data_IF_656616114755
#
_entry.id   IF_656616114755
#
_cell.length_a   1.000
_cell.length_b   1.000
_cell.length_c   1.000
_cell.angle_alpha   90.00
_cell.angle_beta   90.00
_cell.angle_gamma   90.00
#
_symmetry.space_group_name_H-M   'P 1'
#
loop_
_entity.id
_entity.type
_entity.pdbx_description
1 polymer ?
#
# COMPACT_ATOMS: atom_id res chain seq x y z
N UNK A 1 -51.69 -44.92 -44.33
CA UNK A 1 -51.37 -43.44 -44.38
C UNK A 1 -51.37 -42.24 -43.12
N UNK A 2 -50.28 -42.12 -42.38
CA UNK A 2 -50.23 -40.52 -42.02
C UNK A 2 -48.72 -40.49 -41.74
N UNK A 3 -48.25 -39.90 -42.40
CA UNK A 3 -47.14 -38.85 -42.31
C UNK A 3 -46.11 -38.55 -41.03
N UNK A 4 -45.02 -39.00 -41.16
CA UNK A 4 -44.26 -38.42 -39.95
C UNK A 4 -43.56 -36.84 -40.34
N UNK A 5 -43.75 -36.09 -39.10
CA UNK A 5 -43.11 -34.73 -39.55
C UNK A 5 -41.98 -34.40 -38.71
N UNK A 6 -40.85 -34.42 -39.72
CA UNK A 6 -39.15 -33.70 -39.11
C UNK A 6 -39.43 -32.55 -39.07
N UNK A 7 -39.23 -32.09 -37.68
CA UNK A 7 -39.33 -30.83 -37.44
C UNK A 7 -37.39 -30.75 -37.12
N UNK A 8 -36.87 -29.87 -38.52
CA UNK A 8 -36.08 -29.19 -38.69
C UNK A 8 -34.96 -28.07 -37.89
N UNK A 9 -34.42 -28.25 -36.99
CA UNK A 9 -33.85 -27.46 -36.17
C UNK A 9 -32.78 -26.39 -37.45
N UNK A 10 -32.54 -25.20 -37.67
CA UNK A 10 -31.94 -24.44 -37.62
C UNK A 10 -31.46 -23.97 -36.87
N UNK A 11 -29.66 -24.47 -36.98
CA UNK A 11 -29.16 -23.93 -35.88
C UNK A 11 -28.13 -22.20 -36.46
N UNK A 12 -28.14 -21.39 -35.51
CA UNK A 12 -28.02 -20.31 -35.73
C UNK A 12 -26.44 -20.16 -35.74
N UNK A 13 -26.08 -19.91 -36.99
CA UNK A 13 -24.61 -19.80 -37.05
C UNK A 13 -23.96 -18.01 -36.54
N UNK A 14 -23.85 -18.05 -35.56
CA UNK A 14 -23.29 -16.38 -35.23
C UNK A 14 -21.88 -16.08 -35.74
N UNK A 15 -22.73 -15.32 -36.70
CA UNK A 15 -21.05 -14.92 -38.08
C UNK A 15 -20.08 -14.11 -36.90
N UNK A 16 -18.75 -14.48 -37.20
CA UNK A 16 -18.19 -13.23 -36.49
C UNK A 16 -18.49 -11.80 -36.40
N UNK A 17 -18.17 -11.31 -35.51
CA UNK A 17 -18.73 -10.00 -34.99
C UNK A 17 -17.68 -8.73 -36.40
N UNK A 18 -18.14 -7.69 -36.87
CA UNK A 18 -17.64 -7.01 -38.16
C UNK A 18 -16.66 -5.99 -36.90
N UNK A 19 -15.50 -5.28 -37.73
CA UNK A 19 -14.75 -4.23 -37.78
C UNK A 19 -15.82 -3.16 -36.46
N UNK A 20 -15.28 -2.75 -35.81
CA UNK A 20 -15.99 -1.89 -34.19
C UNK A 20 -17.19 -2.33 -33.55
N UNK A 21 -17.97 -3.43 -34.22
CA UNK A 21 -18.55 -3.85 -33.39
C UNK A 21 -18.97 -4.41 -32.27
N UNK A 22 -19.68 -4.64 -31.03
CA UNK A 22 -19.65 -5.38 -29.69
C UNK A 22 -19.42 -6.69 -30.39
N UNK A 23 -18.92 -7.01 -29.04
CA UNK A 23 -18.29 -8.93 -29.59
C UNK A 23 -18.10 -8.97 -27.85
N UNK A 24 -18.78 -8.70 -26.88
CA UNK A 24 -19.02 -8.77 -25.34
C UNK A 24 -19.84 -8.00 -24.13
N UNK A 25 -19.92 -8.28 -23.20
CA UNK A 25 -20.82 -7.29 -22.59
C UNK A 25 -21.98 -8.26 -21.40
N UNK A 26 -22.43 -7.88 -20.49
CA UNK A 26 -23.57 -8.41 -19.78
C UNK A 26 -24.68 -8.03 -20.67
N UNK A 27 -25.85 -9.40 -20.87
CA UNK A 27 -26.90 -9.65 -21.42
C UNK A 27 -26.12 -9.24 -23.57
N UNK A 28 -25.47 -9.31 -23.02
CA UNK A 28 -25.16 -9.30 -25.17
C UNK A 28 -24.93 -10.95 -25.26
N UNK A 29 -26.07 -11.25 -26.36
CA UNK A 29 -25.95 -12.43 -27.03
C UNK A 29 -25.64 -12.72 -28.65
N UNK A 30 -25.16 -11.93 -28.95
CA UNK A 30 -24.36 -11.63 -30.65
C UNK A 30 -23.21 -12.41 -30.42
N UNK A 31 -22.54 -12.07 -31.49
CA UNK A 31 -20.84 -12.90 -31.92
C UNK A 31 -19.78 -12.31 -30.72
N UNK A 32 -18.97 -13.48 -30.61
CA UNK A 32 -18.36 -13.01 -29.24
C UNK A 32 -16.89 -13.33 -29.78
N UNK A 33 -16.26 -13.40 -30.99
CA UNK A 33 -14.88 -13.73 -31.86
C UNK A 33 -15.58 -12.29 -33.00
N UNK A 34 -14.48 -11.65 -32.99
CA UNK A 34 -14.13 -10.91 -34.21
C UNK A 34 -13.55 -11.63 -35.54
N UNK A 35 -13.33 -10.61 -36.48
CA UNK A 35 -13.10 -11.25 -37.69
C UNK A 35 -11.61 -11.08 -37.84
N UNK A 36 -10.84 -11.87 -38.47
CA UNK A 36 -9.76 -12.17 -39.28
C UNK A 36 -9.22 -10.61 -39.09
N UNK A 37 -7.95 -10.24 -38.13
CA UNK A 37 -7.25 -8.80 -37.66
C UNK A 37 -7.63 -8.31 -36.77
N UNK A 38 -8.60 -8.41 -35.60
CA UNK A 38 -9.29 -7.89 -34.55
C UNK A 38 -9.53 -9.09 -33.96
N UNK A 39 -9.19 -8.19 -32.67
CA UNK A 39 -9.39 -8.60 -31.60
C UNK A 39 -10.19 -8.32 -30.84
N UNK A 40 -11.11 -9.03 -29.52
CA UNK A 40 -12.12 -8.46 -29.22
C UNK A 40 -11.28 -7.66 -28.02
N UNK A 41 -11.88 -6.34 -27.90
CA UNK A 41 -11.19 -6.05 -26.32
C UNK A 41 -12.38 -5.51 -25.27
N UNK A 42 -12.02 -6.12 -24.33
CA UNK A 42 -13.08 -5.63 -22.99
C UNK A 42 -13.09 -4.01 -22.99
N UNK A 43 -14.11 -3.51 -22.52
CA UNK A 43 -13.87 -1.79 -22.36
C UNK A 43 -14.34 -1.65 -20.97
N UNK A 44 -15.75 -2.36 -20.52
CA UNK A 44 -16.56 -2.32 -19.34
C UNK A 44 -17.35 -3.30 -19.06
N UNK A 45 -18.02 -3.65 -18.48
CA UNK A 45 -19.05 -5.07 -17.64
C UNK A 45 -19.82 -5.09 -18.81
N UNK A 46 -20.50 -4.09 -19.34
CA UNK A 46 -21.67 -4.05 -20.05
C UNK A 46 -21.10 -4.22 -22.00
N UNK A 47 -20.00 -4.06 -22.36
CA UNK A 47 -19.21 -3.53 -23.79
C UNK A 47 -18.05 -4.42 -23.80
N UNK A 48 -17.85 -4.70 -24.57
CA UNK A 48 -16.37 -5.33 -25.06
C UNK A 48 -16.61 -4.94 -26.92
N UNK A 49 -15.61 -4.50 -27.64
CA UNK A 49 -15.33 -4.22 -29.36
C UNK A 49 -14.36 -4.58 -30.01
N UNK A 50 -14.69 -5.17 -30.79
CA UNK A 50 -13.48 -5.65 -31.92
C UNK A 50 -12.73 -4.38 -32.51
N UNK A 51 -11.14 -4.21 -32.07
CA UNK A 51 -10.83 -3.41 -32.50
C UNK A 51 -9.38 -4.55 -33.51
N UNK A 52 -9.13 -3.44 -34.17
CA UNK A 52 -7.99 -3.94 -34.90
C UNK A 52 -6.33 -4.37 -33.93
N UNK A 53 -5.80 -5.48 -34.54
CA UNK A 53 -5.02 -6.22 -34.08
C UNK A 53 -3.60 -5.50 -34.62
N UNK A 54 -2.45 -4.98 -33.83
CA UNK A 54 -1.21 -4.12 -33.94
C UNK A 54 -0.50 -5.18 -33.71
N UNK A 55 -0.07 -6.45 -34.95
CA UNK A 55 0.70 -6.91 -35.27
C UNK A 55 0.75 -7.68 -36.65
N UNK A 56 1.77 -6.64 -37.41
CA UNK A 56 1.85 -7.04 -38.92
C UNK A 56 3.98 -6.59 -38.61
N UNK A 57 3.93 -8.36 -37.97
CA UNK A 57 5.52 -9.25 -38.53
C UNK A 57 5.41 -9.62 -39.79
N UNK A 58 5.83 -9.23 -40.82
CA UNK A 58 6.36 -9.06 -42.20
C UNK A 58 7.67 -9.14 -42.33
N UNK A 59 8.70 -10.29 -42.51
CA UNK A 59 9.94 -10.27 -43.29
C UNK A 59 9.88 -9.84 -44.67
N UNK A 60 10.63 -8.93 -45.41
CA UNK A 60 11.16 -8.80 -46.69
C UNK A 60 12.58 -7.86 -46.63
N UNK A 61 13.51 -8.65 -47.19
CA UNK A 61 15.04 -8.19 -47.46
C UNK A 61 14.97 -7.62 -48.81
N UNK A 62 15.29 -6.56 -48.33
CA UNK A 62 16.23 -5.82 -49.30
C UNK A 62 18.15 -4.65 -48.89
N UNK A 63 18.60 -4.29 -49.69
CA UNK A 63 20.21 -4.23 -49.30
C UNK A 63 20.53 -2.61 -49.69
N UNK A 64 21.31 -2.44 -48.61
CA UNK A 64 22.50 -0.71 -49.09
C UNK A 64 21.86 0.37 -48.83
N UNK A 65 22.35 1.08 -48.02
CA UNK A 65 23.78 2.23 -48.01
C UNK A 65 23.92 2.98 -47.28
N UNK A 66 25.26 3.15 -47.18
CA UNK A 66 25.37 3.73 -45.79
C UNK A 66 25.14 5.40 -45.74
N UNK A 67 25.32 5.87 -44.70
CA UNK A 67 25.50 7.13 -44.57
C UNK A 67 25.96 7.83 -43.51
N UNK A 68 27.03 7.77 -42.51
CA UNK A 68 27.65 7.96 -41.68
C UNK A 68 27.26 9.45 -40.99
N UNK A 69 26.44 9.55 -39.87
CA UNK A 69 26.08 10.83 -39.08
C UNK A 69 26.17 10.42 -37.44
N UNK A 70 27.47 11.54 -37.41
CA UNK A 70 27.78 11.35 -35.73
C UNK A 70 26.42 11.67 -35.05
N UNK A 71 25.67 10.98 -34.32
CA UNK A 71 24.27 11.85 -32.99
C UNK A 71 25.13 10.87 -31.79
N UNK A 72 25.22 12.07 -31.01
CA UNK A 72 25.76 12.35 -29.59
C UNK A 72 24.90 11.18 -28.39
N UNK A 73 25.34 10.22 -28.37
CA UNK A 73 24.60 9.43 -27.26
C UNK A 73 24.45 10.31 -25.61
N UNK A 74 23.27 11.03 -25.55
CA UNK A 74 22.82 11.02 -24.29
C UNK A 74 22.17 9.56 -24.06
N UNK A 75 23.37 8.99 -23.57
CA UNK A 75 22.30 7.67 -22.08
C UNK A 75 21.13 7.94 -21.91
N UNK A 76 19.34 8.65 -22.36
CA UNK A 76 18.74 8.43 -21.45
C UNK A 76 18.45 6.83 -20.95
N UNK A 77 19.02 6.41 -19.62
CA UNK A 77 19.00 5.29 -18.96
C UNK A 77 16.97 4.68 -19.39
N UNK A 78 17.25 3.44 -20.00
CA UNK A 78 15.77 2.99 -20.01
C UNK A 78 15.65 2.21 -18.51
N UNK A 79 15.08 3.01 -17.91
CA UNK A 79 14.19 2.25 -16.59
C UNK A 79 14.00 0.83 -16.80
N UNK A 80 14.28 -0.82 -16.76
CA UNK A 80 13.63 -1.77 -16.85
C UNK A 80 14.49 -2.41 -15.42
N UNK A 81 13.59 -2.47 -14.68
CA UNK A 81 13.04 -3.45 -13.68
C UNK A 81 11.91 -3.33 -13.29
N UNK A 82 10.69 -3.76 -13.81
CA UNK A 82 9.14 -3.97 -14.15
C UNK A 82 8.70 -4.98 -13.23
N UNK A 83 9.02 -4.54 -12.07
CA UNK A 83 8.84 -5.75 -10.91
C UNK A 83 7.94 -5.16 -9.80
N UNK A 84 7.36 -5.56 -8.72
CA UNK A 84 6.72 -5.68 -7.70
C UNK A 84 7.83 -5.59 -6.67
N UNK A 85 8.11 -4.53 -5.94
CA UNK A 85 8.39 -4.90 -4.23
C UNK A 85 8.70 -5.96 -3.73
N UNK A 86 9.02 -6.80 -3.38
CA UNK A 86 9.31 -8.33 -3.04
C UNK A 86 10.45 -8.45 -1.49
N UNK A 87 10.63 -8.97 -0.75
CA UNK A 87 11.33 -9.41 0.07
C UNK A 87 12.46 -10.45 -0.67
N UNK A 88 13.48 -10.40 0.19
CA UNK A 88 15.02 -11.31 -0.80
C UNK A 88 15.77 -11.38 0.86
N UNK A 89 15.46 -12.09 1.11
CA UNK A 89 15.93 -12.86 2.76
C UNK A 89 15.78 -12.07 3.86
N UNK A 90 16.61 -11.17 4.51
CA UNK A 90 16.26 -10.13 5.24
C UNK A 90 15.99 -8.87 4.87
N UNK A 91 16.15 -8.67 3.67
CA UNK A 91 15.63 -7.47 2.77
C UNK A 91 15.16 -7.25 1.98
N UNK A 92 14.75 -6.04 1.26
CA UNK A 92 13.84 -5.52 0.65
C UNK A 92 14.18 -5.26 -0.97
N UNK A 93 13.81 -6.06 -2.03
CA UNK A 93 14.00 -5.73 -3.37
C UNK A 93 13.05 -4.79 -3.79
N UNK A 94 13.20 -3.44 -4.18
CA UNK A 94 12.99 -2.09 -5.34
C UNK A 94 13.32 -1.88 -6.60
N UNK A 95 12.64 -2.42 -7.63
CA UNK A 95 13.17 -2.36 -9.16
C UNK A 95 14.18 -2.92 -9.43
N UNK A 96 14.34 -4.29 -8.76
CA UNK A 96 15.78 -5.07 -8.78
C UNK A 96 16.64 -4.26 -7.90
N UNK A 97 16.81 -3.71 -7.40
CA UNK A 97 17.63 -3.28 -6.01
C UNK A 97 17.73 -4.20 -4.75
N UNK A 98 18.09 -5.26 -4.49
CA UNK A 98 18.03 -5.50 -3.10
C UNK A 98 18.69 -4.71 -1.96
N UNK A 99 18.35 -4.04 -1.28
CA UNK A 99 19.56 -3.04 -0.32
C UNK A 99 18.42 -2.51 1.36
N UNK A 100 18.92 -2.07 1.93
CA UNK A 100 18.29 -1.05 2.48
C UNK A 100 17.85 -0.15 2.46
N UNK A 101 16.36 0.80 2.66
CA UNK A 101 15.60 1.36 2.32
C UNK A 101 15.28 2.25 3.17
N UNK A 102 15.67 3.95 3.12
CA UNK A 102 14.40 4.65 3.95
C UNK A 102 13.39 5.10 3.28
N UNK A 103 12.12 5.51 3.65
CA UNK A 103 11.31 6.47 3.29
C UNK A 103 10.39 7.37 4.62
N UNK A 104 9.37 7.51 4.53
CA UNK A 104 8.22 8.26 5.52
C UNK A 104 7.08 7.86 5.57
N UNK A 105 6.40 9.14 6.52
CA UNK A 105 4.75 8.82 6.23
C UNK A 105 4.30 9.92 6.01
N UNK A 106 3.58 10.03 5.82
CA UNK A 106 2.21 10.91 5.15
C UNK A 106 0.63 10.92 4.99
N UNK A 107 0.56 10.41 6.13
CA UNK A 107 -1.37 10.36 6.22
C UNK A 107 -2.39 10.98 5.41
N UNK A 108 -1.78 12.24 5.50
CA UNK A 108 -2.46 13.20 5.23
C UNK A 108 -2.98 13.69 3.62
N UNK A 109 -1.60 13.18 2.45
CA UNK A 109 -1.63 13.15 0.77
C UNK A 109 -2.90 12.52 0.26
N UNK A 110 -3.14 11.58 0.89
CA UNK A 110 -4.29 10.93 0.08
C UNK A 110 -5.59 11.72 0.27
N UNK A 111 -5.81 12.87 0.96
CA UNK A 111 -6.96 13.80 1.72
C UNK A 111 -6.63 14.97 0.44
N UNK A 112 -5.45 15.08 -0.53
CA UNK A 112 -5.50 16.43 -0.85
C UNK A 112 -6.33 16.37 -1.80
N UNK A 113 -7.15 17.63 -2.15
CA UNK A 113 -7.70 17.72 -3.06
C UNK A 113 -6.58 18.60 -4.70
N UNK A 114 -5.91 19.51 -4.62
CA UNK A 114 -4.84 19.39 -5.25
C UNK A 114 -4.12 18.61 -5.94
N UNK A 115 -3.98 18.28 -6.90
CA UNK A 115 -2.93 17.17 -7.84
C UNK A 115 -1.45 17.63 -7.45
N UNK A 116 -1.03 19.27 -7.90
CA UNK A 116 -0.25 19.90 -7.76
C UNK A 116 0.32 19.52 -6.85
N UNK A 117 -0.43 19.71 -5.81
CA UNK A 117 0.34 19.44 -4.50
C UNK A 117 0.85 18.18 -3.93
N UNK A 118 -0.12 17.37 -4.47
CA UNK A 118 0.19 15.82 -4.23
C UNK A 118 1.78 15.42 -5.41
N UNK A 119 1.67 16.19 -6.76
CA UNK A 119 2.98 15.65 -7.21
C UNK A 119 4.10 16.42 -6.51
N UNK A 120 4.13 17.99 -5.76
CA UNK A 120 5.62 18.75 -5.40
C UNK A 120 5.97 17.31 -4.49
N UNK A 121 5.09 17.07 -3.26
CA UNK A 121 5.34 16.03 -2.63
C UNK A 121 6.31 14.92 -3.19
N UNK A 122 5.57 14.31 -4.03
CA UNK A 122 6.42 12.99 -5.01
C UNK A 122 7.97 13.45 -4.97
N UNK A 123 8.22 14.48 -6.21
CA UNK A 123 8.76 15.67 -6.66
C UNK A 123 10.43 15.16 -5.56
N UNK A 124 9.79 15.90 -4.22
CA UNK A 124 11.02 16.18 -3.25
C UNK A 124 11.38 14.94 -2.40
N UNK A 125 10.36 14.04 -2.50
CA UNK A 125 10.59 12.71 -1.88
C UNK A 125 11.99 11.89 -2.94
N UNK A 126 11.06 11.85 -4.36
CA UNK A 126 12.12 11.43 -4.91
C UNK A 126 13.21 12.07 -5.57
N UNK A 127 13.86 13.23 -5.64
CA UNK A 127 14.96 13.97 -5.58
C UNK A 127 15.84 13.85 -3.92
N UNK A 128 14.50 13.55 -3.02
CA UNK A 128 15.58 13.20 -1.25
C UNK A 128 15.97 11.89 -1.40
N UNK A 129 15.78 11.18 -2.06
CA UNK A 129 16.37 9.43 -2.37
C UNK A 129 15.33 8.50 -1.65
N UNK A 130 14.08 9.06 -0.87
CA UNK A 130 13.26 8.84 -0.28
C UNK A 130 12.08 7.53 -1.02
N UNK A 131 12.04 6.06 -1.17
CA UNK A 131 11.41 5.13 -1.91
C UNK A 131 10.49 4.58 -1.21
N UNK A 132 9.99 5.00 0.31
CA UNK A 132 8.87 4.18 0.44
C UNK A 132 8.21 5.66 1.19
N UNK A 133 6.80 5.24 0.83
CA UNK A 133 5.98 6.25 1.16
C UNK A 133 4.95 5.35 2.12
N UNK A 134 4.58 5.31 3.46
CA UNK A 134 2.91 5.24 3.69
C UNK A 134 1.93 6.26 4.25
N UNK A 135 1.03 5.42 3.68
CA UNK A 135 -0.37 6.79 3.25
C UNK A 135 -1.59 5.91 3.60
N UNK A 136 -2.72 6.74 4.10
CA UNK A 136 -3.77 6.11 4.85
C UNK A 136 -4.21 5.82 3.80
N UNK A 137 -4.86 4.66 3.38
CA UNK A 137 -5.83 3.98 2.38
C UNK A 137 -7.25 4.13 3.27
N UNK A 138 -7.70 4.63 4.25
CA UNK A 138 -8.84 4.67 4.80
C UNK A 138 -9.20 6.03 4.97
N UNK A 139 -10.46 6.64 5.18
CA UNK A 139 -11.34 7.96 5.55
C UNK A 139 -12.68 6.99 5.95
N UNK A 140 -12.58 7.26 6.72
CA UNK A 140 -14.30 6.32 7.60
C UNK A 140 -14.97 7.53 8.05
N UNK A 141 -16.10 7.15 7.92
CA UNK A 141 -17.34 8.20 8.10
C UNK A 141 -18.48 7.75 8.59
N UNK A 142 -19.08 7.88 9.55
CA UNK A 142 -20.55 7.81 9.76
C UNK A 142 -21.85 8.50 9.29
N UNK A 143 -21.35 10.10 9.02
CA UNK A 143 -22.40 10.85 7.81
C UNK A 143 -21.46 10.99 7.04
N UNK A 144 -21.75 11.93 6.00
CA UNK A 144 -21.13 12.04 4.75
C UNK A 144 -21.00 13.71 5.11
N UNK A 145 -19.40 14.05 4.76
CA UNK A 145 -19.43 15.36 5.65
C UNK A 145 -19.32 16.19 4.51
N UNK A 146 -19.62 17.42 4.84
CA UNK A 146 -19.58 18.98 3.75
C UNK A 146 -18.97 18.84 1.97
N UNK A 147 -19.50 19.25 1.34
CA UNK A 147 -19.38 18.61 -0.70
C UNK A 147 -18.19 19.60 -0.70
N UNK A 148 -17.19 18.53 -1.01
CA UNK A 148 -15.88 19.23 -1.63
C UNK A 148 -14.63 18.19 -0.20
N UNK A 149 -15.18 17.34 1.01
CA UNK A 149 -14.68 17.41 2.08
C UNK A 149 -13.85 15.68 1.59
N UNK A 150 -13.08 14.99 1.44
CA UNK A 150 -12.84 13.87 1.07
C UNK A 150 -13.23 12.65 2.11
N UNK A 151 -14.04 12.04 1.99
CA UNK A 151 -14.31 10.79 2.72
C UNK A 151 -14.29 9.41 1.82
N UNK A 152 -13.72 8.57 1.99
CA UNK A 152 -13.65 7.20 1.28
C UNK A 152 -14.66 6.17 1.60
N UNK A 153 -15.22 6.10 2.98
CA UNK A 153 -16.09 5.01 3.39
C UNK A 153 -17.43 5.90 4.10
N UNK A 154 -18.26 5.48 3.82
CA UNK A 154 -19.62 5.63 5.10
C UNK A 154 -20.24 4.68 5.48
N UNK A 155 -19.93 4.43 6.65
CA UNK A 155 -20.39 3.63 7.67
C UNK A 155 -21.70 4.16 8.72
N UNK A 156 -22.84 3.54 8.19
CA UNK A 156 -24.12 4.10 8.80
C UNK A 156 -25.53 3.15 8.81
N UNK A 157 -25.66 2.95 10.15
CA UNK A 157 -27.08 2.20 10.40
C UNK A 157 -27.24 0.82 9.88
N UNK A 158 -26.10 -0.21 10.02
CA UNK A 158 -25.53 -1.17 10.14
C UNK A 158 -25.07 -1.69 8.44
N UNK A 159 -25.16 -0.47 7.53
CA UNK A 159 -24.95 -0.40 6.21
C UNK A 159 -22.97 0.24 5.89
N UNK A 160 -22.30 -0.14 5.01
CA UNK A 160 -20.99 0.53 4.53
C UNK A 160 -21.47 0.76 3.02
N UNK A 161 -20.87 2.28 2.85
CA UNK A 161 -21.17 2.64 1.19
C UNK A 161 -19.12 3.33 0.70
N UNK A 162 -19.02 2.77 -0.49
CA UNK A 162 -17.55 3.24 -0.24
C UNK A 162 -17.41 4.10 -1.49
N UNK A 163 -17.37 5.10 -1.49
CA UNK A 163 -16.96 6.49 -2.32
C UNK A 163 -15.78 6.52 -3.52
N UNK A 164 -16.69 6.02 -4.83
CA UNK A 164 -15.41 5.73 -5.66
C UNK A 164 -15.33 7.11 -6.44
N UNK A 165 -16.05 8.25 -5.88
CA UNK A 165 -16.36 9.29 -6.47
C UNK A 165 -15.05 10.30 -6.65
N UNK A 166 -15.06 11.63 -6.80
CA UNK A 166 -13.80 12.97 -6.81
C UNK A 166 -13.27 13.11 -5.71
N UNK A 167 -14.20 13.07 -4.75
CA UNK A 167 -13.60 13.38 -3.47
C UNK A 167 -14.06 12.24 -2.86
N UNK A 168 -13.88 11.11 -2.85
CA UNK A 168 -13.42 9.61 -2.32
C UNK A 168 -12.36 8.91 -2.59
N UNK A 169 -12.14 7.56 -3.44
CA UNK A 169 -11.05 6.86 -3.78
C UNK A 169 -10.48 7.31 -5.20
N UNK A 170 -11.01 8.53 -5.49
CA UNK A 170 -10.28 8.99 -6.60
C UNK A 170 -8.97 10.31 -6.77
N UNK A 171 -8.79 10.40 -5.05
CA UNK A 171 -8.12 10.87 -4.20
C UNK A 171 -6.77 10.02 -4.18
N UNK A 172 -7.19 8.73 -3.81
CA UNK A 172 -6.23 7.58 -3.26
C UNK A 172 -5.12 7.43 -4.95
N UNK A 173 -6.29 7.55 -5.93
CA UNK A 173 -6.00 6.57 -7.60
C UNK A 173 -4.31 7.70 -7.75
N UNK A 174 -5.12 8.92 -7.45
CA UNK A 174 -3.75 10.26 -8.04
C UNK A 174 -2.47 9.88 -7.28
N UNK A 175 -3.10 9.96 -5.84
CA UNK A 175 -1.20 9.22 -5.10
C UNK A 175 -0.85 8.20 -5.81
N UNK A 176 -1.48 6.77 -6.31
CA UNK A 176 -0.79 5.97 -6.86
C UNK A 176 -0.01 6.42 -8.06
N UNK A 177 -1.05 7.02 -8.70
CA UNK A 177 -0.87 7.35 -10.10
C UNK A 177 0.99 8.12 -10.63
N UNK A 178 1.05 9.20 -9.13
CA UNK A 178 1.98 9.91 -8.76
C UNK A 178 3.34 9.12 -8.71
N UNK A 179 3.01 8.75 -7.34
CA UNK A 179 3.80 7.59 -6.78
C UNK A 179 4.42 6.88 -7.76
N UNK A 180 3.79 6.02 -8.77
CA UNK A 180 4.33 5.26 -10.34
C UNK A 180 4.97 6.46 -10.91
N UNK A 181 4.92 7.35 -11.21
CA UNK A 181 5.42 8.13 -12.28
C UNK A 181 6.71 8.83 -11.29
N UNK A 182 7.26 8.37 -10.39
CA UNK A 182 8.29 9.34 -9.54
C UNK A 182 9.13 8.37 -8.86
N UNK A 183 8.77 6.84 -8.84
CA UNK A 183 9.16 5.71 -8.75
C UNK A 183 9.43 5.70 -6.85
N UNK A 184 8.15 5.74 -6.17
CA UNK A 184 7.91 5.64 -4.55
C UNK A 184 6.94 4.99 -4.51
N UNK A 185 7.24 3.68 -3.42
CA UNK A 185 6.24 2.84 -3.38
C UNK A 185 6.09 3.03 -2.07
N UNK A 186 4.16 2.49 -1.95
CA UNK A 186 3.36 2.84 -1.46
C UNK A 186 2.92 2.04 -0.23
N UNK A 187 3.02 2.21 0.70
CA UNK A 187 2.41 1.57 1.82
C UNK A 187 1.16 1.74 2.19
N UNK A 188 -0.32 0.95 2.12
CA UNK A 188 -1.51 1.64 2.22
C UNK A 188 -2.10 0.28 2.78
N UNK A 189 -2.91 0.95 4.51
CA UNK A 189 -3.52 0.39 5.39
C UNK A 189 -5.00 0.71 4.88
N UNK A 190 -5.44 -0.05 5.88
CA UNK A 190 -6.84 0.23 5.15
C UNK A 190 -7.50 -0.21 6.01
N UNK A 191 -7.46 0.05 7.61
CA UNK A 191 -8.46 0.96 8.81
C UNK A 191 -7.60 1.27 9.84
N UNK A 192 -8.16 2.33 10.56
CA UNK A 192 -6.97 2.68 12.13
C UNK A 192 -7.58 2.31 13.13
N UNK A 193 -6.60 1.88 13.99
CA UNK A 193 -6.96 1.66 15.46
C UNK A 193 -7.89 2.64 16.48
N UNK A 194 -7.30 3.77 15.99
CA UNK A 194 -7.28 5.13 16.58
C UNK A 194 -9.15 5.89 15.78
N UNK A 195 -9.15 6.80 16.52
CA UNK A 195 -10.48 7.61 15.70
C UNK A 195 -10.24 8.60 15.04
N UNK A 196 -8.97 8.34 14.50
CA UNK A 196 -8.69 9.77 13.47
C UNK A 196 -9.03 9.21 12.11
N UNK A 197 -9.93 9.98 11.63
CA UNK A 197 -10.51 9.13 10.35
C UNK A 197 -11.29 8.17 10.41
N UNK A 198 -12.24 8.20 11.30
CA UNK A 198 -12.92 7.10 11.76
C UNK A 198 -12.64 5.85 13.03
N UNK A 199 -11.80 4.90 11.70
CA UNK A 199 -11.40 4.33 11.97
C UNK A 199 -12.24 2.54 12.29
N UNK A 200 -11.61 1.92 13.41
CA UNK A 200 -12.61 0.75 14.15
C UNK A 200 -13.43 1.65 14.69
N UNK A 201 -13.60 2.84 15.41
CA UNK A 201 -14.53 3.26 16.27
C UNK A 201 -15.97 3.33 15.25
N UNK A 202 -15.36 3.91 14.02
CA UNK A 202 -16.71 4.50 12.86
C UNK A 202 -17.25 3.37 12.95
N UNK A 203 -16.56 2.00 12.61
CA UNK A 203 -17.00 0.62 12.71
C UNK A 203 -18.08 0.10 13.69
N UNK A 204 -17.76 0.45 14.73
CA UNK A 204 -18.28 0.12 15.85
C UNK A 204 -19.52 1.00 15.71
N UNK A 205 -19.64 2.23 15.87
CA UNK A 205 -20.55 2.89 15.57
C UNK A 205 -21.90 2.16 14.80
N UNK A 206 -21.50 1.82 13.95
CA UNK A 206 -22.31 1.54 12.91
C UNK A 206 -22.90 -0.21 13.25
N UNK A 207 -21.83 -0.20 13.16
CA UNK A 207 -22.33 -2.19 13.96
C UNK A 207 -22.09 -2.80 14.67
N UNK A 208 -22.65 -2.03 15.87
CA UNK A 208 -22.44 -2.43 17.14
C UNK A 208 -20.63 -2.93 18.23
N UNK A 209 -20.96 -3.20 19.44
CA UNK A 209 -19.92 -3.88 19.84
C UNK A 209 -18.71 -3.41 20.83
N UNK A 210 -17.98 -3.11 20.31
CA UNK A 210 -16.58 -2.48 21.74
C UNK A 210 -15.14 -2.66 20.50
N UNK A 211 -14.15 -1.40 20.48
CA UNK A 211 -13.07 -1.78 19.80
C UNK A 211 -12.08 -2.86 20.07
N UNK A 212 -12.61 -3.95 21.03
CA UNK A 212 -11.52 -5.23 21.55
C UNK A 212 -12.66 -6.42 20.54
N UNK A 213 -14.06 -5.77 20.31
CA UNK A 213 -15.25 -7.18 19.72
C UNK A 213 -15.03 -7.25 18.13
N UNK A 214 -14.70 -5.63 18.05
CA UNK A 214 -14.63 -5.47 16.26
C UNK A 214 -13.63 -6.43 15.59
N UNK A 215 -12.92 -7.08 15.70
CA UNK A 215 -11.96 -8.48 15.55
C UNK A 215 -13.01 -9.39 15.67
N UNK A 216 -14.13 -9.73 15.49
CA UNK A 216 -14.63 -11.18 15.77
C UNK A 216 -16.55 -10.77 15.19
N UNK A 217 -16.63 -9.33 15.59
CA UNK A 217 -17.64 -8.98 14.88
C UNK A 217 -17.83 -9.03 12.98
N UNK A 218 -19.00 -9.98 12.63
CA UNK A 218 -19.03 -10.66 11.20
C UNK A 218 -19.52 -9.80 10.49
N UNK A 219 -20.27 -9.03 11.09
CA UNK A 219 -20.72 -7.58 10.50
C UNK A 219 -19.52 -6.22 10.04
N UNK A 220 -19.25 -5.99 10.67
CA UNK A 220 -17.65 -5.36 10.80
C UNK A 220 -16.63 -5.67 9.77
N UNK A 221 -16.56 -6.72 10.48
CA UNK A 221 -15.55 -7.84 9.56
C UNK A 221 -15.94 -7.91 7.97
N UNK A 222 -17.24 -7.99 7.59
CA UNK A 222 -17.66 -8.17 6.37
C UNK A 222 -17.49 -6.65 5.23
N UNK A 223 -18.34 -5.98 6.05
CA UNK A 223 -17.85 -4.46 5.32
C UNK A 223 -16.50 -4.00 5.49
N UNK A 224 -15.43 -4.00 6.34
CA UNK A 224 -13.85 -3.73 6.44
C UNK A 224 -13.13 -4.99 5.12
N UNK A 225 -13.32 -6.27 4.70
CA UNK A 225 -13.26 -7.16 3.48
C UNK A 225 -14.14 -6.37 2.34
N UNK A 226 -15.21 -6.11 1.81
CA UNK A 226 -15.53 -5.50 1.37
C UNK A 226 -14.36 -4.00 0.92
N UNK A 227 -14.14 -3.29 1.59
CA UNK A 227 -13.44 -1.89 1.48
C UNK A 227 -11.95 -2.64 0.98
N UNK A 228 -11.05 -3.47 1.76
CA UNK A 228 -10.34 -3.67 1.44
C UNK A 228 -10.12 -4.83 -0.06
N UNK A 229 -11.19 -5.29 -0.39
CA UNK A 229 -11.63 -5.76 -2.08
C UNK A 229 -11.66 -4.45 -2.75
N UNK A 230 -12.26 -3.29 -2.68
CA UNK A 230 -12.34 -2.21 -3.42
C UNK A 230 -11.05 -1.28 -3.54
N UNK A 231 -10.30 -1.22 -2.52
CA UNK A 231 -8.90 -0.55 -2.52
C UNK A 231 -7.89 -1.37 -3.16
N UNK A 232 -7.57 -2.74 -3.12
CA UNK A 232 -7.01 -3.57 -3.88
C UNK A 232 -7.19 -3.83 -5.07
N UNK A 233 -8.34 -4.14 -5.56
CA UNK A 233 -8.81 -4.20 -6.91
C UNK A 233 -8.42 -3.05 -7.96
N UNK A 234 -8.12 -1.98 -7.25
CA UNK A 234 -7.95 -0.47 -7.99
C UNK A 234 -6.29 -0.82 -8.47
N UNK A 235 -5.93 -1.30 -7.76
CA UNK A 235 -4.19 -1.11 -7.38
C UNK A 235 -3.15 -2.46 -7.56
N UNK A 236 -4.38 -3.32 -8.05
CA UNK A 236 -3.53 -4.78 -8.36
C UNK A 236 -2.43 -4.91 -8.91
N UNK A 237 -2.09 -4.27 -10.28
CA UNK A 237 -1.23 -4.19 -11.29
C UNK A 237 -0.53 -2.91 -10.86
N UNK A 238 -0.57 -1.89 -10.09
CA UNK A 238 0.43 -1.25 -9.64
C UNK A 238 2.07 -1.74 -9.41
N UNK A 239 3.01 -1.51 -9.71
CA UNK A 239 4.31 -1.81 -9.15
C UNK A 239 4.49 -0.18 -8.30
N UNK A 240 3.78 0.29 -7.94
CA UNK A 240 3.71 1.38 -7.26
C UNK A 240 3.49 1.62 -5.44
N UNK A 241 2.42 0.25 -5.48
CA UNK A 241 2.38 -0.50 -4.18
C UNK A 241 3.82 -1.37 -3.55
N UNK A 242 4.36 -0.71 -1.91
CA UNK A 242 4.58 -1.76 -1.49
C UNK A 242 4.59 -2.86 -0.89
N UNK A 243 3.20 -2.46 -0.34
CA UNK A 243 2.44 -3.86 0.48
C UNK A 243 1.25 -3.41 1.19
N UNK A 244 0.11 -4.16 1.01
CA UNK A 244 -1.25 -3.97 1.74
C UNK A 244 -1.16 -4.05 3.18
N UNK A 245 -1.13 -2.86 4.12
CA UNK A 245 -1.18 -3.15 5.47
C UNK A 245 -2.48 -3.35 6.19
N UNK A 246 -2.29 -4.00 7.14
CA UNK A 246 -3.67 -4.59 7.77
C UNK A 246 -4.75 -3.53 8.31
N UNK A 247 -3.70 -2.90 9.09
CA UNK A 247 -4.46 -1.52 9.71
C UNK A 247 -3.17 -0.73 10.21
N UNK A 248 -3.37 0.82 10.87
CA UNK A 248 -2.98 1.52 11.60
C UNK A 248 -2.81 1.22 12.82
N UNK A 249 -2.24 0.26 13.80
CA UNK A 249 -1.30 0.20 14.96
C UNK A 249 -2.60 -0.92 15.78
N UNK A 250 -3.26 -1.80 14.87
CA UNK A 250 -3.83 -2.54 15.65
C UNK A 250 -3.63 -3.34 16.91
N UNK A 251 -4.65 -2.70 17.89
CA UNK A 251 -4.70 -3.55 19.48
C UNK A 251 -5.86 -3.91 19.50
N UNK A 252 -6.05 -4.87 20.98
CA UNK A 252 -7.00 -5.30 21.98
C UNK A 252 -6.30 -5.49 22.74
N UNK A 253 -6.51 -4.80 23.76
CA UNK A 253 -6.30 -4.50 25.00
C UNK A 253 -6.67 -5.63 25.91
N UNK A 254 -6.16 -5.66 26.83
CA UNK A 254 -6.35 -6.86 27.73
C UNK A 254 -7.01 -7.87 27.10
N UNK A 255 -7.00 -8.21 25.62
CA UNK A 255 -7.34 -9.12 25.24
C UNK A 255 -6.14 -10.79 25.11
N UNK A 256 -6.50 -12.13 24.94
CA UNK A 256 -5.92 -13.05 25.22
C UNK A 256 -4.96 -12.45 23.25
N UNK A 257 -4.03 -12.82 23.21
CA UNK A 257 -3.02 -12.51 21.80
C UNK A 257 -3.58 -13.15 20.38
N UNK A 258 -3.89 -14.51 21.09
CA UNK A 258 -4.99 -15.01 20.05
C UNK A 258 -6.15 -14.74 19.01
N UNK A 259 -6.82 -13.54 20.32
CA UNK A 259 -7.76 -12.28 19.10
C UNK A 259 -7.22 -12.01 18.01
N UNK A 260 -5.64 -10.91 17.89
CA UNK A 260 -5.27 -10.68 16.64
C UNK A 260 -4.71 -11.49 16.49
N UNK A 261 -4.14 -12.90 16.22
CA UNK A 261 -3.17 -13.23 15.97
C UNK A 261 -4.37 -14.09 14.46
N UNK A 262 -5.71 -14.71 14.68
CA UNK A 262 -6.59 -15.18 14.09
C UNK A 262 -7.29 -14.22 13.13
N UNK A 263 -7.35 -12.91 13.55
CA UNK A 263 -7.54 -11.98 12.74
C UNK A 263 -6.66 -11.43 11.65
N UNK A 264 -5.49 -11.05 12.02
CA UNK A 264 -3.96 -11.18 11.28
C UNK A 264 -3.89 -11.87 9.96
N UNK A 265 -4.07 -13.11 10.30
CA UNK A 265 -4.07 -14.45 9.87
C UNK A 265 -5.07 -14.99 9.03
N UNK A 266 -6.12 -14.39 9.42
CA UNK A 266 -7.50 -14.46 8.22
C UNK A 266 -7.57 -13.38 7.25
N UNK A 267 -7.28 -12.05 7.78
CA UNK A 267 -7.25 -10.97 6.92
C UNK A 267 -6.24 -11.07 6.00
N UNK A 268 -5.10 -11.59 6.35
CA UNK A 268 -3.82 -11.56 5.22
C UNK A 268 -3.67 -12.41 4.54
N UNK A 269 -4.70 -13.54 4.80
CA UNK A 269 -4.86 -14.44 4.20
C UNK A 269 -5.85 -14.36 2.78
N UNK A 270 -7.03 -13.36 3.23
CA UNK A 270 -7.94 -13.11 2.03
C UNK A 270 -7.25 -11.79 1.15
N UNK A 271 -6.25 -11.25 1.91
CA UNK A 271 -5.40 -9.89 0.65
C UNK A 271 -4.82 -10.63 -0.49
N UNK A 272 -3.88 -12.02 0.12
CA UNK A 272 -3.66 -12.65 -0.90
C UNK A 272 -4.22 -13.57 -1.64
N UNK A 273 -5.37 -13.73 -1.32
CA UNK A 273 -6.52 -14.45 -1.98
C UNK A 273 -7.05 -13.23 -3.55
N UNK A 274 -6.88 -11.63 -3.45
CA UNK A 274 -7.10 -11.10 -3.83
C UNK A 274 -5.95 -10.98 -4.87
N UNK A 275 -5.08 -10.70 -4.67
CA UNK A 275 -3.72 -10.38 -4.73
C UNK A 275 -2.21 -11.05 -4.45
N UNK A 276 -1.93 -11.99 -5.14
CA UNK A 276 -0.46 -12.95 -5.35
C UNK A 276 0.81 -12.10 -5.27
N UNK A 277 0.80 -10.74 -5.74
CA UNK A 277 1.69 -10.06 -6.33
C UNK A 277 2.39 -9.65 -5.32
N UNK A 278 1.73 -8.68 -4.50
CA UNK A 278 2.16 -7.60 -3.41
C UNK A 278 2.32 -7.95 -2.07
N UNK A 279 3.07 -7.80 -1.45
CA UNK A 279 3.61 -8.15 0.01
C UNK A 279 2.48 -7.45 0.69
N UNK A 280 2.22 -8.10 2.13
CA UNK A 280 1.60 -7.84 3.06
C UNK A 280 2.09 -7.68 4.40
N UNK A 281 1.83 -6.66 5.19
CA UNK A 281 1.97 -6.37 6.57
C UNK A 281 1.13 -6.04 7.49
N UNK A 282 1.23 -6.52 8.71
CA UNK A 282 0.19 -6.20 10.02
C UNK A 282 -0.26 -4.64 10.27
N UNK A 283 0.93 -3.53 10.35
CA UNK A 283 1.14 -2.15 10.64
C UNK A 283 0.67 -2.07 12.04
N UNK A 284 1.15 -3.03 13.06
CA UNK A 284 1.70 -3.28 14.28
C UNK A 284 2.34 -2.59 14.93
N UNK A 285 2.74 -2.06 16.25
CA UNK A 285 3.61 -1.31 17.08
C UNK A 285 4.88 -2.02 17.36
N UNK A 286 4.48 -3.49 16.92
CA UNK A 286 5.57 -4.05 17.37
C UNK A 286 5.50 -4.80 18.94
N UNK A 287 4.73 -5.04 19.58
CA UNK A 287 4.14 -4.91 21.15
C UNK A 287 4.18 -6.43 21.26
N UNK A 288 4.44 -6.80 22.70
CA UNK A 288 4.47 -8.31 22.97
C UNK A 288 5.95 -9.08 22.39
N UNK A 289 7.03 -8.86 22.91
CA UNK A 289 8.68 -9.25 22.93
C UNK A 289 9.48 -9.82 23.44
N UNK A 290 9.89 -11.20 23.85
CA UNK A 290 10.37 -11.72 24.62
C UNK A 290 11.86 -11.40 24.83
N UNK A 291 12.35 -11.58 23.09
CA UNK A 291 13.70 -10.74 23.11
C UNK A 291 14.48 -9.77 22.76
N UNK A 292 15.21 -9.77 24.07
CA UNK A 292 15.85 -8.60 24.31
C UNK A 292 15.19 -7.43 25.59
N UNK A 293 13.64 -8.21 25.68
CA UNK A 293 12.89 -7.67 26.73
C UNK A 293 13.74 -7.23 28.09
N UNK A 294 13.44 -6.18 28.71
CA UNK A 294 13.39 -5.33 29.70
C UNK A 294 12.30 -5.50 30.90
N UNK A 295 11.42 -5.91 30.59
CA UNK A 295 9.81 -6.05 31.38
C UNK A 295 9.02 -4.27 31.27
N UNK A 296 9.29 -3.70 30.59
CA UNK A 296 9.20 -2.15 29.95
C UNK A 296 7.54 -2.95 29.39
N UNK A 297 6.71 -2.16 29.54
CA UNK A 297 5.18 -1.75 28.70
C UNK A 297 5.21 -2.46 27.35
N UNK A 298 6.26 -1.82 26.63
CA UNK A 298 6.29 -1.82 25.12
C UNK A 298 6.25 -3.99 24.87
N UNK A 299 7.03 -4.01 25.79
CA UNK A 299 7.67 -5.83 25.36
C UNK A 299 6.25 -6.49 26.01
N UNK A 300 5.71 -5.75 26.69
CA UNK A 300 4.51 -6.63 27.39
C UNK A 300 3.30 -7.01 26.32
N UNK A 301 2.38 -7.89 26.97
CA UNK A 301 1.36 -8.42 26.06
C UNK A 301 -0.01 -7.50 26.35
N UNK A 302 0.18 -6.59 26.81
CA UNK A 302 -1.47 -6.04 27.75
C UNK A 302 -2.07 -5.66 26.59
N UNK A 303 -1.50 -4.77 25.09
CA UNK A 303 -2.37 -4.78 24.27
C UNK A 303 -2.62 -5.69 22.83
N UNK A 304 -2.92 -6.99 23.61
CA UNK A 304 -3.08 -8.18 22.45
C UNK A 304 -2.14 -8.59 21.48
N UNK A 305 -1.40 -7.95 21.62
CA UNK A 305 0.19 -8.03 20.30
C UNK A 305 0.99 -9.38 21.05
N UNK A 306 1.32 -10.14 20.34
CA UNK A 306 2.62 -10.97 20.17
C UNK A 306 3.48 -11.32 19.03
N UNK A 307 4.62 -10.42 19.05
CA UNK A 307 5.31 -10.03 17.66
C UNK A 307 5.28 -11.16 16.81
N UNK A 308 6.58 -12.37 17.73
CA UNK A 308 7.36 -13.02 17.02
C UNK A 308 6.05 -14.04 16.84
N UNK A 309 5.01 -14.39 17.29
CA UNK A 309 3.53 -15.08 17.35
C UNK A 309 2.87 -14.93 15.83
N UNK A 310 2.51 -13.02 15.75
CA UNK A 310 1.90 -13.08 14.40
C UNK A 310 2.98 -13.07 13.05
N UNK A 311 3.81 -12.73 13.26
CA UNK A 311 5.20 -12.70 12.28
C UNK A 311 5.86 -14.19 11.79
N UNK A 312 5.18 -15.28 12.24
CA UNK A 312 5.25 -16.36 12.22
C UNK A 312 4.05 -16.65 11.21
N UNK A 313 3.14 -16.27 11.01
CA UNK A 313 2.01 -16.27 9.77
C UNK A 313 2.71 -16.33 8.31
N UNK A 314 1.91 -17.36 7.80
CA UNK A 314 2.75 -17.37 6.48
C UNK A 314 2.57 -16.25 5.03
N UNK A 315 1.16 -15.80 5.77
CA UNK A 315 1.06 -14.47 4.06
C UNK A 315 0.85 -13.22 5.11
N UNK A 316 1.94 -13.09 6.06
CA UNK A 316 2.60 -11.54 6.30
C UNK A 316 4.31 -11.99 5.52
N UNK A 317 4.36 -10.88 4.94
CA UNK A 317 5.78 -10.95 3.67
C UNK A 317 7.02 -10.70 5.28
N UNK A 318 6.46 -9.58 6.14
CA UNK A 318 7.46 -8.65 7.01
C UNK A 318 6.70 -8.24 7.93
N UNK A 319 7.73 -7.60 9.14
CA UNK A 319 6.64 -7.14 10.25
C UNK A 319 7.61 -5.80 10.34
N UNK A 320 5.85 -5.32 11.07
CA UNK A 320 6.37 -3.57 11.51
C UNK A 320 6.72 -3.40 13.12
N UNK A 321 7.07 -2.35 13.44
CA UNK A 321 7.45 -1.77 14.60
C UNK A 321 7.57 -0.33 14.92
N UNK A 322 6.93 0.24 15.41
CA UNK A 322 6.96 1.57 16.00
C UNK A 322 7.63 1.95 17.03
N UNK A 323 7.84 3.11 17.54
CA UNK A 323 8.79 4.07 18.30
C UNK A 323 8.55 5.47 18.76
N UNK A 324 7.48 5.50 20.21
CA UNK A 324 7.16 6.39 20.55
C UNK A 324 7.78 6.48 21.91
N UNK A 325 8.90 6.60 22.16
CA UNK A 325 9.47 6.93 23.90
C UNK A 325 8.71 7.83 24.94
N UNK A 326 8.28 9.11 24.19
CA UNK A 326 7.44 9.83 25.40
C UNK A 326 5.85 9.20 25.46
N UNK A 327 5.16 8.36 24.64
CA UNK A 327 3.93 7.56 24.44
C UNK A 327 4.22 6.81 25.48
N UNK A 328 5.10 6.18 25.62
CA UNK A 328 5.42 4.83 26.31
C UNK A 328 5.92 4.50 27.25
N UNK A 329 6.43 5.63 28.11
CA UNK A 329 7.15 5.97 29.21
C UNK A 329 8.35 5.28 29.27
N UNK A 330 9.33 5.21 28.11
CA UNK A 330 10.60 4.72 28.01
C UNK A 330 11.45 6.20 27.79
N UNK A 331 12.82 5.85 27.69
CA UNK A 331 14.05 7.00 27.40
C UNK A 331 13.87 6.87 25.79
N UNK A 332 14.88 8.11 25.28
CA UNK A 332 15.07 8.10 24.26
C UNK A 332 16.58 7.33 24.05
N UNK A 333 17.09 6.72 24.81
CA UNK A 333 17.89 5.67 24.31
C UNK A 333 17.63 4.44 24.45
N UNK A 334 16.40 4.12 25.40
CA UNK A 334 15.91 2.96 25.41
C UNK A 334 15.46 2.45 23.80
N UNK A 335 14.79 2.91 22.75
CA UNK A 335 14.73 3.16 21.17
C UNK A 335 16.06 2.34 20.64
N UNK A 336 17.44 2.57 20.91
CA UNK A 336 18.35 1.78 20.28
C UNK A 336 18.01 0.07 20.09
N UNK A 337 17.81 -0.42 21.98
CA UNK A 337 17.49 -1.51 22.58
C UNK A 337 15.86 -2.13 21.77
N UNK A 338 15.51 -1.36 21.71
CA UNK A 338 13.92 -1.80 20.58
C UNK A 338 13.97 -1.85 19.38
N UNK A 339 15.07 -1.09 18.60
CA UNK A 339 15.18 -1.69 17.40
C UNK A 339 15.95 -3.00 16.95
N UNK A 340 16.92 -3.18 18.13
CA UNK A 340 18.08 -4.53 17.78
C UNK A 340 17.32 -5.57 18.20
N UNK A 341 15.71 -5.19 19.03
CA UNK A 341 15.29 -6.66 19.74
C UNK A 341 14.70 -7.16 18.73
N UNK A 342 13.52 -6.24 17.58
CA UNK A 342 12.97 -6.48 16.83
C UNK A 342 13.80 -6.70 15.39
N UNK A 343 14.97 -6.30 15.32
CA UNK A 343 15.84 -6.84 14.27
C UNK A 343 16.65 -8.58 14.61
N UNK A 344 16.79 -8.85 15.85
CA UNK A 344 16.69 -10.39 16.20
C UNK A 344 15.75 -11.16 16.09
N UNK A 345 14.28 -10.52 16.34
CA UNK A 345 13.16 -11.03 16.12
C UNK A 345 12.82 -11.25 14.70
N UNK A 346 12.95 -10.67 13.44
CA UNK A 346 12.82 -10.57 12.50
C UNK A 346 14.30 -11.54 11.77
N UNK A 347 15.43 -11.51 12.33
CA UNK A 347 16.17 -12.56 11.54
C UNK A 347 15.83 -13.56 12.10
N UNK A 348 15.76 -13.88 13.19
CA UNK A 348 15.20 -15.42 13.90
C UNK A 348 14.33 -16.23 13.18
N UNK A 349 13.01 -15.05 12.48
CA UNK A 349 12.49 -15.64 11.32
C UNK A 349 12.25 -15.48 9.80
N UNK A 350 13.55 -15.21 9.18
CA UNK A 350 13.95 -15.10 8.53
C UNK A 350 12.99 -14.02 7.31
N UNK A 351 12.47 -12.89 7.87
CA UNK A 351 12.01 -12.28 7.34
C UNK A 351 12.50 -10.70 7.45
N UNK A 352 12.02 -9.85 6.67
CA UNK A 352 12.86 -8.28 7.28
C UNK A 352 11.97 -7.65 8.16
N UNK A 353 12.27 -6.67 8.86
CA UNK A 353 11.44 -5.66 9.45
C UNK A 353 11.49 -4.83 8.83
N UNK A 354 10.29 -3.80 8.95
CA UNK A 354 10.18 -2.06 8.67
C UNK A 354 9.79 -1.84 10.36
N UNK A 355 11.18 -0.49 10.30
CA UNK A 355 11.02 0.44 11.48
C UNK A 355 10.05 1.29 10.69
N UNK A 356 8.63 1.22 10.86
CA UNK A 356 7.85 1.96 10.05
C UNK A 356 7.01 2.97 10.51
N UNK A 357 7.13 3.59 11.60
CA UNK A 357 7.00 4.69 12.54
C UNK A 357 8.24 5.04 13.48
N UNK A 358 8.43 6.26 13.84
CA UNK A 358 9.53 6.80 14.78
C UNK A 358 9.30 8.30 14.82
N UNK A 359 9.34 8.99 16.10
CA UNK A 359 9.78 10.43 16.38
C UNK A 359 9.56 10.70 17.67
N UNK A 360 10.11 12.01 17.71
CA UNK A 360 9.80 12.66 18.93
C UNK A 360 9.54 14.32 18.56
N UNK A 361 9.51 14.71 19.76
CA UNK A 361 8.60 15.94 19.62
C UNK A 361 9.07 17.56 19.89
N UNK A 362 10.68 16.96 19.97
CA UNK A 362 11.74 18.19 19.78
C UNK A 362 13.22 17.74 20.18
N UNK A 363 14.00 18.49 19.54
CA UNK A 363 15.24 18.01 19.22
C UNK A 363 15.63 16.19 18.69
N UNK A 364 14.95 16.43 17.47
CA UNK A 364 14.78 15.57 16.18
C UNK A 364 16.02 14.79 16.11
N UNK A 365 16.77 15.74 15.23
CA UNK A 365 18.28 15.41 15.01
C UNK A 365 19.21 14.50 16.22
N UNK A 366 19.14 15.20 17.48
CA UNK A 366 20.00 14.60 18.04
C UNK A 366 19.50 12.79 19.06
N UNK A 367 18.63 12.97 18.58
CA UNK A 367 17.48 11.70 19.19
C UNK A 367 16.89 10.93 18.02
N UNK A 368 16.54 11.37 16.87
CA UNK A 368 16.26 10.26 15.46
C UNK A 368 17.36 9.46 15.14
N UNK A 369 18.88 10.39 14.87
CA UNK A 369 19.88 9.71 13.73
C UNK A 369 20.20 8.75 15.06
N UNK A 370 20.38 8.39 15.89
CA UNK A 370 21.05 7.58 16.66
C UNK A 370 20.04 6.27 16.56
N UNK A 371 19.30 6.11 16.47
CA UNK A 371 17.92 5.23 15.90
C UNK A 371 18.21 5.00 14.66
N UNK A 372 18.29 5.67 13.42
CA UNK A 372 18.61 5.27 12.00
C UNK A 372 19.45 4.86 11.88
N UNK A 373 20.80 5.42 12.76
CA UNK A 373 22.35 4.64 12.64
C UNK A 373 22.12 3.30 13.18
N UNK A 374 21.16 2.87 14.07
CA UNK A 374 20.92 1.37 14.84
C UNK A 374 19.91 0.63 13.78
N UNK A 375 19.21 1.28 13.45
CA UNK A 375 18.45 0.71 12.33
C UNK A 375 19.26 -0.11 10.88
N UNK A 376 19.93 1.07 10.89
CA UNK A 376 20.82 0.69 9.47
C UNK A 376 21.93 -0.54 10.08
N UNK A 377 22.53 -0.26 10.91
CA UNK A 377 23.54 -1.33 11.30
C UNK A 377 22.79 -2.62 11.98
N UNK A 378 22.04 -2.83 12.53
CA UNK A 378 21.01 -3.95 12.80
C UNK A 378 20.64 -4.96 11.80
N UNK A 379 20.89 -6.12 11.45
CA UNK A 379 20.61 -7.13 10.54
C UNK A 379 19.24 -7.75 11.13
N UNK A 380 18.61 -7.53 9.94
CA UNK A 380 17.04 -8.13 10.15
C UNK A 380 15.93 -6.64 9.58
N UNK A 381 16.75 -5.91 9.96
CA UNK A 381 15.75 -4.38 9.95
C UNK A 381 16.25 -3.78 8.36
N UNK A 382 15.55 -3.58 7.76
CA UNK A 382 15.52 -3.55 6.15
C UNK A 382 15.13 -2.54 5.48
N UNK A 383 14.25 -1.05 6.46
CA UNK A 383 14.29 0.06 6.41
C UNK A 383 13.59 0.79 7.24
N UNK A 384 13.68 1.99 7.48
CA UNK A 384 13.08 2.60 7.95
C UNK A 384 12.25 4.13 7.88
N UNK A 385 10.94 4.33 8.45
CA UNK A 385 10.09 5.27 7.05
C UNK A 385 9.81 6.13 8.79
N UNK A 386 10.17 7.63 8.79
CA UNK A 386 10.04 8.56 10.08
C UNK A 386 8.72 8.80 9.90
N UNK A 387 8.48 9.45 11.46
CA UNK A 387 6.95 9.63 11.19
C UNK A 387 6.88 11.34 12.00
N UNK A 388 6.93 12.11 10.50
CA UNK A 388 5.98 12.55 9.58
C UNK A 388 6.73 13.12 8.55
N UNK A 389 6.67 13.08 7.07
CA UNK A 389 6.74 14.35 6.28
C UNK A 389 6.20 15.79 6.12
N UNK A 390 6.62 16.45 5.98
CA UNK A 390 6.04 17.62 6.04
C UNK A 390 6.40 18.79 4.86
N UNK A 391 6.02 19.18 4.08
CA UNK A 391 6.07 20.01 3.29
C UNK A 391 5.20 21.23 3.01
N UNK A 392 5.45 22.42 2.01
CA UNK A 392 4.59 23.40 1.91
C UNK A 392 3.91 23.70 0.41
N UNK A 393 2.94 22.93 1.09
CA UNK A 393 1.50 22.66 -0.30
C UNK A 393 1.08 24.45 -0.64
N UNK A 394 0.02 24.27 -1.46
CA UNK A 394 -0.58 25.61 -2.15
C UNK A 394 -1.37 25.79 -0.98
N UNK A 395 -2.17 25.74 0.27
CA UNK A 395 -3.01 25.71 0.70
C UNK A 395 -2.10 26.10 2.07
N UNK A 396 -0.60 26.13 2.02
CA UNK A 396 0.74 26.69 3.12
C UNK A 396 1.33 25.35 3.50
N UNK A 397 1.59 25.26 5.21
CA UNK A 397 2.18 23.98 5.49
C UNK A 397 1.27 22.66 5.93
N UNK A 398 1.87 21.82 5.03
CA UNK A 398 1.25 20.57 6.23
C UNK A 398 0.90 20.48 7.39
N UNK A 399 -0.13 18.91 7.80
CA UNK A 399 0.01 18.67 9.03
C UNK A 399 1.19 18.56 10.02
N UNK A 400 1.27 19.50 11.35
CA UNK A 400 2.15 19.47 11.86
C UNK A 400 1.57 18.99 13.31
N UNK A 401 2.35 17.71 13.81
CA UNK A 401 1.87 17.13 15.46
C UNK A 401 3.35 17.21 16.29
N UNK A 402 4.41 18.15 15.90
CA UNK A 402 5.22 18.17 16.83
C UNK A 402 6.20 17.34 16.22
N UNK A 403 6.09 16.09 15.30
CA UNK A 403 6.86 15.02 15.06
C UNK A 403 7.57 15.26 13.29
N UNK A 404 6.61 16.57 12.71
CA UNK A 404 7.03 16.62 11.45
C UNK A 404 8.21 17.42 10.96
N UNK A 405 8.97 16.49 9.85
CA UNK A 405 10.57 16.64 9.28
C UNK A 405 10.24 17.57 8.22
N UNK A 406 10.31 19.08 8.22
CA UNK A 406 9.99 20.03 6.72
C UNK A 406 10.82 19.96 6.11
N UNK A 407 10.66 19.27 4.82
CA UNK A 407 11.80 19.65 3.43
C UNK A 407 12.51 20.60 3.42
N UNK A 408 13.67 20.66 2.90
CA UNK A 408 14.47 22.01 2.76
C UNK A 408 14.68 22.62 4.20
N UNK A 409 14.48 22.11 5.48
CA UNK A 409 14.84 22.57 6.25
C UNK A 409 16.45 21.72 6.84
N UNK A 410 16.60 22.18 8.26
CA UNK A 410 18.11 21.97 8.94
C UNK A 410 18.03 20.19 9.21
N UNK A 411 17.04 20.20 10.28
CA UNK A 411 16.14 18.97 10.47
C UNK A 411 16.26 17.48 9.73
N UNK A 412 15.65 18.29 8.00
CA UNK A 412 15.55 17.32 7.18
C UNK A 412 16.65 17.21 6.20
N UNK A 413 17.83 18.02 6.36
CA UNK A 413 18.95 17.57 6.32
C UNK A 413 19.42 16.42 6.84
N UNK A 414 19.52 16.66 8.66
CA UNK A 414 20.47 15.59 9.42
C UNK A 414 19.63 14.03 9.00
N UNK A 415 18.17 14.17 9.50
CA UNK A 415 17.43 12.72 9.26
C UNK A 415 17.18 12.44 8.05
N UNK A 416 17.13 13.33 6.64
CA UNK A 416 16.91 12.65 5.26
C UNK A 416 18.21 12.25 4.77
N UNK A 417 18.55 13.64 4.49
CA UNK A 417 19.63 13.47 3.16
C UNK A 417 20.92 13.06 3.49
N UNK A 418 21.35 13.08 4.98
CA UNK A 418 22.73 12.65 5.43
C UNK A 418 22.28 11.19 5.98
N UNK A 419 21.10 10.40 6.37
CA UNK A 419 20.84 9.22 6.65
C UNK A 419 20.86 8.40 4.91
N UNK A 420 19.89 8.96 3.91
CA UNK A 420 20.11 8.60 3.02
C UNK A 420 21.47 8.29 1.99
N UNK A 421 22.60 9.17 2.41
CA UNK A 421 23.94 9.60 1.89
C UNK A 421 24.39 8.10 2.54
N UNK A 422 23.96 8.04 4.28
CA UNK A 422 24.76 6.97 4.84
C UNK A 422 24.48 5.90 4.14
N UNK A 423 23.53 5.37 3.44
CA UNK A 423 22.57 4.20 3.25
C UNK A 423 23.40 3.61 2.34
N UNK A 424 23.57 4.74 1.25
CA UNK A 424 24.66 4.49 0.00
C UNK A 424 25.78 4.21 -0.02
N UNK A 425 26.54 4.34 1.08
CA UNK A 425 28.15 4.22 1.91
C UNK A 425 28.68 2.96 2.13
#
# INVERSE_FOLDING_TARGET
MKTLAILTLTGLVSAQAAPYAQCGGGGYSGPTTCGSGWTCQYQNDWFSQCVESTNGGTTLSTKVLTSTSKTTTTTKATASATGFPTTNGLEFEIDGKTNYFAGSNSYWIGFLTNNDDVDLVFDHMSESGLRILRVWGFNDVNTVPSSGTVYYQLLKDGTATINTGADGLQRLDYVVASAEARNVKLIINFVNNWSDYGGMAAYVTAFGGSQTSWYTNTAAQTAYRAYIKAVVSRYIDSPAVFAWELANEPRCKGCDTSVLYNWIKSTSAYIKSLDSKHMVAIGDEGFGLDTGSDGSYPYGYSEGLNFTMNLGIDTIDFATFHLYPTSWGTSFDWGNGWVKSHGAACTAAGKPCLFEEYGATSDHCNIEAPWQKTALDTTGVAADLYWQYGDTLSSGKSADDGNTIYYGTSEFTCLVTDHVAAIDS
#
